data_IF_859055865878
#
_entry.id   IF_859055865878
#
_cell.length_a   1.000
_cell.length_b   1.000
_cell.length_c   1.000
_cell.angle_alpha   90.00
_cell.angle_beta   90.00
_cell.angle_gamma   90.00
#
_symmetry.space_group_name_H-M   'P 1'
#
loop_
_entity.id
_entity.type
_entity.pdbx_description
1 polymer ?
#
# COMPACT_ATOMS: atom_id res chain seq x y z
N UNK A 1 -8.18 -2.82 -52.32
CA UNK A 1 -8.80 -3.94 -51.16
C UNK A 1 -8.44 -3.43 -49.66
N UNK A 2 -8.99 -2.82 -48.51
CA UNK A 2 -8.38 -1.96 -47.97
C UNK A 2 -8.20 -3.19 -46.77
N UNK A 3 -7.14 -3.46 -46.40
CA UNK A 3 -6.94 -4.46 -45.35
C UNK A 3 -6.93 -3.07 -43.70
N UNK A 4 -8.54 -3.41 -43.50
CA UNK A 4 -8.37 -2.53 -42.18
C UNK A 4 -7.55 -3.68 -41.02
N UNK A 5 -6.36 -3.03 -40.65
CA UNK A 5 -6.16 -3.46 -39.30
C UNK A 5 -6.86 -2.88 -38.21
N UNK A 6 -7.56 -3.77 -37.86
CA UNK A 6 -7.98 -3.76 -36.65
C UNK A 6 -7.38 -3.79 -35.35
N UNK A 7 -6.99 -2.78 -34.13
CA UNK A 7 -6.37 -3.02 -33.11
C UNK A 7 -6.92 -4.10 -32.68
N UNK A 8 -5.79 -4.98 -32.51
CA UNK A 8 -5.86 -6.37 -31.75
C UNK A 8 -5.53 -5.79 -30.55
N UNK A 9 -6.56 -5.34 -29.69
CA UNK A 9 -6.86 -4.56 -28.23
C UNK A 9 -6.21 -5.48 -27.45
N UNK A 10 -5.40 -6.40 -27.26
CA UNK A 10 -4.79 -7.56 -26.87
C UNK A 10 -3.54 -6.98 -25.70
N UNK A 11 -3.97 -5.94 -24.94
CA UNK A 11 -2.94 -5.42 -23.57
C UNK A 11 -4.04 -5.91 -22.44
N UNK A 12 -4.43 -6.91 -22.21
CA UNK A 12 -5.09 -7.17 -21.27
C UNK A 12 -5.00 -7.39 -19.70
N UNK A 13 -3.30 -7.54 -19.87
CA UNK A 13 -2.85 -7.63 -18.21
C UNK A 13 -2.01 -6.54 -18.13
N UNK A 14 -2.21 -5.32 -17.21
CA UNK A 14 -0.78 -4.17 -17.76
C UNK A 14 -0.47 -4.05 -15.88
N UNK A 15 0.86 -3.71 -15.89
CA UNK A 15 1.78 -3.58 -14.84
C UNK A 15 0.95 -2.59 -13.73
N UNK A 16 0.96 -2.84 -12.61
CA UNK A 16 -0.01 -2.01 -11.30
C UNK A 16 0.66 -0.55 -11.81
N UNK A 17 1.74 -0.36 -11.58
CA UNK A 17 2.18 0.89 -12.19
C UNK A 17 1.64 2.18 -13.24
N UNK A 18 1.25 0.92 -14.73
CA UNK A 18 0.43 1.89 -15.55
C UNK A 18 -0.91 2.16 -15.70
N UNK A 19 -1.78 1.00 -14.03
CA UNK A 19 -3.04 1.09 -13.48
C UNK A 19 -3.05 2.48 -13.07
N UNK A 20 -1.89 3.19 -12.56
CA UNK A 20 -1.89 4.80 -12.17
C UNK A 20 -2.96 5.95 -13.33
N UNK A 21 -2.39 5.48 -14.27
CA UNK A 21 -2.93 6.71 -15.39
C UNK A 21 -4.61 6.52 -15.57
N UNK A 22 -5.22 5.44 -15.07
CA UNK A 22 -6.48 5.53 -15.21
C UNK A 22 -7.11 6.29 -14.14
N UNK A 23 -8.13 6.54 -14.66
CA UNK A 23 -9.28 7.89 -13.24
C UNK A 23 -9.46 6.49 -12.42
N UNK A 24 -9.52 7.04 -10.58
CA UNK A 24 -10.06 6.62 -9.67
C UNK A 24 -11.36 6.34 -9.73
N UNK A 25 -12.02 6.99 -10.05
CA UNK A 25 -13.72 6.41 -10.18
C UNK A 25 -13.65 5.36 -11.17
N UNK A 26 -13.23 5.23 -12.21
CA UNK A 26 -13.11 3.90 -13.07
C UNK A 26 -12.83 2.57 -12.54
N UNK A 27 -11.60 2.79 -11.59
CA UNK A 27 -10.86 1.54 -11.19
C UNK A 27 -11.68 0.71 -9.63
N UNK A 28 -11.57 -0.15 -9.69
CA UNK A 28 -11.76 -1.08 -8.33
C UNK A 28 -10.30 -1.89 -7.85
N UNK A 29 -10.52 -2.36 -6.93
CA UNK A 29 -9.44 -3.37 -6.12
C UNK A 29 -10.65 -4.23 -5.89
N UNK A 30 -9.92 -5.47 -6.45
CA UNK A 30 -11.55 -6.69 -6.15
C UNK A 30 -10.08 -8.01 -5.18
N UNK A 31 -10.82 -8.96 -4.56
CA UNK A 31 -9.94 -9.99 -3.82
C UNK A 31 -10.93 -11.13 -4.17
N UNK A 32 -9.99 -12.35 -5.08
CA UNK A 32 -10.30 -13.70 -5.38
C UNK A 32 -10.21 -14.62 -4.73
N UNK A 33 -10.71 -15.15 -4.18
CA UNK A 33 -10.57 -16.69 -3.39
C UNK A 33 -10.85 -17.52 -3.61
N UNK A 34 -10.25 -18.85 -3.48
CA UNK A 34 -11.16 -19.99 -3.73
C UNK A 34 -10.62 -21.08 -2.52
N UNK A 35 -11.65 -22.25 -2.91
CA UNK A 35 -11.67 -23.28 -1.56
C UNK A 35 -10.77 -23.51 -1.16
N UNK A 36 -9.61 -23.32 -1.85
CA UNK A 36 -7.74 -23.80 -1.03
C UNK A 36 -7.50 -22.24 -0.38
N UNK A 37 -8.77 -21.32 0.35
CA UNK A 37 -8.52 -20.18 1.13
C UNK A 37 -6.84 -19.12 0.24
N UNK A 38 -6.57 -19.42 -1.07
CA UNK A 38 -5.72 -18.59 -1.40
C UNK A 38 -6.59 -17.07 -2.05
N UNK A 39 -5.80 -16.41 -1.70
CA UNK A 39 -6.29 -14.97 -2.34
C UNK A 39 -5.24 -14.26 -3.24
N UNK A 40 -5.63 -13.77 -4.37
CA UNK A 40 -5.52 -13.23 -5.37
C UNK A 40 -5.90 -11.70 -5.28
N UNK A 41 -5.00 -10.77 -5.22
CA UNK A 41 -5.82 -9.21 -4.78
C UNK A 41 -5.77 -8.50 -6.86
N UNK A 42 -6.19 -8.32 -7.02
CA UNK A 42 -5.84 -7.41 -8.52
C UNK A 42 -7.19 -6.33 -8.57
N UNK A 43 -6.57 -5.40 -9.64
CA UNK A 43 -7.12 -3.65 -9.60
C UNK A 43 -7.55 -3.85 -11.21
N UNK A 44 -8.86 -3.76 -11.48
CA UNK A 44 -9.91 -3.61 -12.62
C UNK A 44 -10.03 -2.24 -12.97
N UNK A 45 -10.77 -2.65 -14.07
CA UNK A 45 -11.94 -1.56 -14.33
C UNK A 45 -13.04 -1.58 -14.39
N UNK A 46 -14.39 -0.67 -13.45
CA UNK A 46 -15.61 -1.57 -13.29
C UNK A 46 -15.96 -1.41 -14.73
N UNK A 47 -15.68 -1.04 -15.87
CA UNK A 47 -16.73 -1.25 -17.10
C UNK A 47 -15.79 -2.53 -17.85
N UNK A 48 -14.97 -3.40 -17.14
CA UNK A 48 -14.62 -4.36 -17.82
C UNK A 48 -15.41 -5.65 -17.86
N UNK A 49 -15.35 -6.67 -18.60
CA UNK A 49 -15.93 -7.90 -18.99
C UNK A 49 -15.50 -8.64 -17.39
N UNK A 50 -16.13 -9.64 -16.77
CA UNK A 50 -15.52 -10.91 -15.65
C UNK A 50 -14.66 -11.62 -16.29
N UNK A 51 -14.72 -11.88 -17.95
CA UNK A 51 -14.11 -12.68 -18.78
C UNK A 51 -12.52 -12.35 -18.49
N UNK A 52 -12.00 -10.72 -17.90
CA UNK A 52 -10.77 -10.16 -17.81
C UNK A 52 -10.19 -11.61 -16.52
N UNK A 53 -10.83 -11.82 -15.49
CA UNK A 53 -10.27 -12.28 -14.46
C UNK A 53 -9.62 -14.35 -15.24
N UNK A 54 -10.20 -14.56 -16.46
CA UNK A 54 -9.79 -16.22 -16.98
C UNK A 54 -8.44 -15.77 -16.71
N UNK A 55 -7.71 -14.83 -17.13
CA UNK A 55 -6.11 -14.57 -17.00
C UNK A 55 -5.15 -14.96 -15.86
N UNK A 56 -5.73 -14.57 -14.79
CA UNK A 56 -5.50 -15.40 -13.77
C UNK A 56 -4.92 -17.08 -13.52
N UNK A 57 -6.30 -16.86 -14.51
CA UNK A 57 -5.92 -18.69 -13.81
C UNK A 57 -5.27 -19.41 -15.68
N UNK A 58 -4.47 -19.06 -16.64
CA UNK A 58 -4.77 -19.27 -17.71
C UNK A 58 -4.33 -20.81 -17.72
N UNK A 59 -2.45 -20.44 -16.73
CA UNK A 59 -1.72 -21.55 -16.60
C UNK A 59 -1.92 -22.78 -15.78
N UNK A 60 -3.49 -22.84 -14.96
CA UNK A 60 -4.24 -23.76 -14.25
C UNK A 60 -5.13 -24.50 -15.59
N UNK A 61 -4.99 -25.50 -15.38
CA UNK A 61 -6.17 -26.38 -16.01
C UNK A 61 -7.11 -26.68 -15.47
N UNK A 62 -8.17 -25.18 -15.09
CA UNK A 62 -9.59 -25.51 -14.45
C UNK A 62 -10.13 -24.77 -15.56
N UNK A 63 -11.67 -24.75 -15.33
CA UNK A 63 -12.80 -23.78 -15.71
C UNK A 63 -13.41 -22.94 -15.26
N UNK A 64 -12.95 -21.50 -14.72
CA UNK A 64 -13.03 -20.64 -13.55
C UNK A 64 -14.42 -19.94 -13.42
N UNK A 65 -15.01 -20.73 -12.94
CA UNK A 65 -16.84 -19.78 -12.37
C UNK A 65 -16.28 -18.89 -11.33
N UNK A 66 -17.11 -17.54 -10.85
CA UNK A 66 -17.06 -16.84 -10.49
C UNK A 66 -18.41 -16.48 -9.58
N UNK A 67 -18.35 -16.33 -8.45
CA UNK A 67 -19.27 -15.90 -7.42
C UNK A 67 -19.39 -14.58 -6.67
N UNK A 68 -19.89 -13.70 -6.58
CA UNK A 68 -20.25 -13.04 -5.84
C UNK A 68 -21.76 -12.55 -5.25
N UNK A 69 -21.57 -12.66 -3.27
CA UNK A 69 -23.38 -12.22 -3.25
C UNK A 69 -24.68 -13.41 -3.75
N UNK A 70 -23.78 -14.59 -3.67
CA UNK A 70 -24.33 -15.53 -3.76
C UNK A 70 -25.14 -15.64 -5.45
N UNK A 71 -24.56 -14.79 -6.39
CA UNK A 71 -24.80 -15.03 -7.76
C UNK A 71 -23.82 -15.15 -8.58
N UNK A 72 -23.59 -16.10 -9.56
CA UNK A 72 -22.54 -16.87 -10.34
C UNK A 72 -23.10 -15.74 -11.54
N UNK A 73 -21.16 -14.64 -11.43
CA UNK A 73 -21.17 -14.02 -12.13
C UNK A 73 -21.13 -14.43 -14.10
N UNK A 74 -21.75 -14.09 -15.09
CA UNK A 74 -21.58 -13.98 -16.41
C UNK A 74 -20.19 -13.49 -17.44
N UNK A 75 -19.41 -14.32 -17.68
CA UNK A 75 -17.94 -14.14 -18.09
C UNK A 75 -18.25 -12.89 -19.13
N UNK A 76 -19.46 -12.68 -19.57
CA UNK A 76 -19.63 -11.42 -20.96
C UNK A 76 -20.49 -10.13 -20.07
N UNK A 77 -20.53 -10.39 -19.21
CA UNK A 77 -21.38 -9.13 -18.18
C UNK A 77 -20.20 -8.53 -17.72
N UNK A 78 -20.43 -6.91 -17.26
CA UNK A 78 -19.37 -6.20 -17.11
C UNK A 78 -19.72 -6.22 -14.93
N UNK A 79 -18.35 -6.14 -14.63
CA UNK A 79 -18.36 -6.21 -12.83
C UNK A 79 -19.51 -5.06 -12.60
N UNK A 80 -19.79 -3.49 -13.24
CA UNK A 80 -20.35 -2.70 -12.52
C UNK A 80 -22.27 -3.09 -12.29
N UNK A 81 -22.40 -3.94 -13.33
CA UNK A 81 -23.96 -4.87 -13.69
C UNK A 81 -23.96 -5.23 -12.70
N UNK A 82 -23.34 -5.87 -11.86
CA UNK A 82 -23.34 -6.93 -10.63
C UNK A 82 -23.36 -6.03 -9.43
N UNK A 83 -22.96 -4.81 -9.02
CA UNK A 83 -23.01 -3.85 -7.74
C UNK A 83 -21.74 -4.09 -7.25
N UNK A 84 -20.94 -4.51 -8.46
CA UNK A 84 -19.22 -4.91 -7.82
C UNK A 84 -18.51 -3.76 -7.31
N UNK A 85 -17.86 -3.52 -5.94
CA UNK A 85 -17.67 -2.35 -5.56
C UNK A 85 -16.06 -2.40 -5.29
N UNK A 86 -15.27 -1.42 -4.96
CA UNK A 86 -13.65 -1.88 -4.56
C UNK A 86 -13.81 -2.56 -3.11
N UNK A 87 -12.58 -3.17 -2.74
CA UNK A 87 -12.72 -4.11 -1.78
C UNK A 87 -13.59 -5.64 -1.65
N UNK A 88 -14.49 -5.36 -2.68
CA UNK A 88 -15.29 -7.04 -2.48
C UNK A 88 -14.65 -8.17 -2.85
N UNK A 89 -14.97 -9.31 -2.43
CA UNK A 89 -14.52 -10.58 -2.33
C UNK A 89 -15.10 -11.28 -3.23
N UNK A 90 -14.17 -11.88 -4.52
CA UNK A 90 -15.14 -12.63 -5.43
C UNK A 90 -14.88 -13.99 -5.26
N UNK A 91 -15.67 -15.12 -5.01
CA UNK A 91 -14.60 -16.47 -4.88
C UNK A 91 -15.10 -16.98 -6.23
N UNK A 92 -14.27 -17.84 -6.41
CA UNK A 92 -13.99 -19.06 -7.74
C UNK A 92 -13.39 -20.07 -7.68
N UNK A 93 -14.44 -20.69 -8.21
CA UNK A 93 -14.43 -22.39 -8.68
C UNK A 93 -14.53 -22.87 -9.80
N UNK A 94 -13.59 -24.18 -9.84
CA UNK A 94 -13.62 -25.42 -11.09
C UNK A 94 -14.97 -25.47 -11.53
N UNK A 95 -15.90 -25.36 -12.73
CA UNK A 95 -17.24 -25.77 -12.91
C UNK A 95 -17.28 -27.73 -12.46
N UNK A 96 -16.29 -28.04 -12.31
CA UNK A 96 -16.52 -29.34 -12.72
C UNK A 96 -16.59 -29.74 -10.73
N UNK A 97 -16.55 -28.75 -9.92
CA UNK A 97 -16.54 -28.92 -8.43
C UNK A 97 -18.27 -28.64 -8.11
N UNK A 98 -18.31 -27.73 -9.15
CA UNK A 98 -20.18 -27.36 -8.72
C UNK A 98 -21.19 -27.72 -7.49
N UNK A 99 -21.38 -28.96 -7.66
CA UNK A 99 -21.96 -29.83 -6.74
C UNK A 99 -21.31 -30.54 -5.65
N UNK A 100 -20.29 -29.88 -5.19
CA UNK A 100 -18.97 -29.96 -3.91
C UNK A 100 -19.41 -28.47 -2.82
N UNK A 101 -19.63 -28.09 -3.92
CA UNK A 101 -19.97 -26.60 -3.39
C UNK A 101 -20.75 -26.16 -2.37
N UNK A 102 -20.23 -26.03 -0.80
CA UNK A 102 -21.19 -25.63 0.30
C UNK A 102 -21.23 -24.42 0.35
N UNK A 103 -22.57 -23.78 0.45
CA UNK A 103 -22.42 -22.10 0.50
C UNK A 103 -22.12 -21.53 2.10
N UNK A 104 -22.24 -22.24 3.18
CA UNK A 104 -22.12 -21.78 4.16
C UNK A 104 -20.83 -21.89 4.58
N UNK A 105 -19.77 -22.91 3.25
CA UNK A 105 -18.21 -22.79 3.54
C UNK A 105 -17.90 -21.71 2.55
N UNK A 106 -18.29 -21.13 1.26
CA UNK A 106 -17.97 -20.25 0.80
C UNK A 106 -18.27 -18.89 1.62
N UNK A 107 -19.62 -18.86 2.07
CA UNK A 107 -19.40 -17.53 2.86
C UNK A 107 -18.64 -17.57 4.01
N UNK A 108 -17.98 -18.77 4.99
CA UNK A 108 -16.68 -18.68 5.75
C UNK A 108 -15.72 -18.11 4.98
N UNK A 109 -15.37 -18.74 3.60
CA UNK A 109 -13.99 -18.55 3.24
C UNK A 109 -14.07 -16.69 3.24
N UNK A 110 -15.55 -16.46 2.59
CA UNK A 110 -15.19 -14.99 2.16
C UNK A 110 -14.64 -13.99 3.23
N UNK A 111 -15.33 -14.31 4.13
CA UNK A 111 -15.40 -13.09 5.52
C UNK A 111 -13.93 -13.57 5.99
N UNK A 112 -13.16 -14.87 6.13
CA UNK A 112 -12.01 -14.97 6.60
C UNK A 112 -10.80 -13.97 6.19
N UNK A 113 -11.49 -14.53 4.40
CA UNK A 113 -10.28 -13.28 3.57
C UNK A 113 -10.53 -12.28 4.02
N UNK A 114 -11.56 -11.46 3.77
CA UNK A 114 -11.52 -10.13 4.04
C UNK A 114 -10.65 -9.90 5.11
N UNK A 115 -10.94 -10.35 6.42
CA UNK A 115 -10.38 -10.20 7.99
C UNK A 115 -8.41 -10.26 7.74
N UNK A 116 -8.34 -11.11 6.66
CA UNK A 116 -6.69 -11.46 7.07
C UNK A 116 -5.76 -10.57 5.87
N UNK A 117 -6.51 -10.24 4.72
CA UNK A 117 -6.07 -9.77 3.73
C UNK A 117 -6.02 -8.14 3.52
N UNK A 118 -7.31 -7.52 4.36
CA UNK A 118 -7.62 -6.01 4.23
C UNK A 118 -6.10 -5.06 4.82
N UNK A 119 -4.96 -5.44 5.10
CA UNK A 119 -3.75 -4.59 5.45
C UNK A 119 -2.37 -5.27 5.33
N UNK A 120 -2.64 -6.37 4.15
CA UNK A 120 -1.22 -7.23 3.07
C UNK A 120 -0.84 -6.27 2.75
N UNK A 121 0.83 -6.39 2.40
CA UNK A 121 1.30 -5.42 1.64
C UNK A 121 0.65 -5.36 0.23
N UNK A 122 0.62 -6.45 -0.42
CA UNK A 122 0.09 -6.69 -1.83
C UNK A 122 -1.32 -5.90 -2.07
N UNK A 123 -2.16 -5.77 -0.54
CA UNK A 123 -3.39 -5.26 -0.79
C UNK A 123 -3.22 -3.68 -0.47
N UNK A 124 -2.57 -3.14 0.39
CA UNK A 124 -1.99 -1.72 0.04
C UNK A 124 -1.28 -1.51 -0.77
N UNK A 125 -0.80 -2.13 -1.99
CA UNK A 125 -0.12 -1.63 -3.24
C UNK A 125 -1.02 -1.82 -3.99
N UNK A 126 -1.86 -2.64 -4.53
CA UNK A 126 -3.24 -3.11 -5.20
C UNK A 126 -3.87 -1.43 -4.98
N UNK A 127 -4.32 -0.96 -3.19
CA UNK A 127 -5.09 0.45 -3.24
C UNK A 127 -4.83 1.13 -3.63
N UNK A 128 -3.05 1.56 -3.33
CA UNK A 128 -2.21 2.62 -4.32
C UNK A 128 -2.24 2.58 -5.34
N UNK A 129 -2.57 1.86 -6.40
CA UNK A 129 -2.75 1.83 -7.77
C UNK A 129 -4.06 1.94 -8.09
N UNK A 130 -5.39 1.70 -7.44
CA UNK A 130 -6.66 1.82 -7.68
C UNK A 130 -7.37 3.27 -7.22
N UNK A 131 -6.98 3.93 -6.13
CA UNK A 131 -7.23 5.00 -5.35
C UNK A 131 -6.03 6.01 -5.15
N UNK A 132 -5.80 7.28 -6.05
CA UNK A 132 -4.92 8.27 -6.35
C UNK A 132 -5.36 9.12 -5.00
N UNK A 133 -5.84 9.30 -4.23
CA UNK A 133 -6.03 9.54 -3.01
C UNK A 133 -5.41 9.28 -1.87
N UNK A 134 -5.30 7.83 -1.65
CA UNK A 134 -4.78 6.73 -0.73
C UNK A 134 -3.15 6.60 -1.00
N UNK A 135 -3.00 7.11 -2.06
CA UNK A 135 -1.61 6.89 -2.77
C UNK A 135 -1.14 8.56 -2.53
N UNK A 136 -1.44 9.57 -2.62
CA UNK A 136 -1.23 10.87 -2.10
C UNK A 136 -0.60 10.71 -0.83
N UNK A 137 -1.81 10.32 0.34
CA UNK A 137 -1.70 9.95 1.62
C UNK A 137 -0.10 9.14 1.72
N UNK A 138 0.14 7.70 1.50
CA UNK A 138 1.14 7.26 1.18
C UNK A 138 2.36 7.74 1.03
N UNK A 139 2.12 8.12 0.29
CA UNK A 139 3.86 9.31 -0.29
C UNK A 139 3.85 10.38 0.42
N UNK A 140 2.71 11.01 1.27
CA UNK A 140 2.98 12.01 1.93
C UNK A 140 3.67 11.72 3.69
N UNK A 141 3.24 10.66 3.62
CA UNK A 141 3.37 9.69 5.38
C UNK A 141 5.24 9.22 4.63
N UNK A 142 5.46 9.31 3.58
CA UNK A 142 7.06 8.57 3.10
C UNK A 142 7.48 9.62 3.24
N UNK A 143 7.35 10.97 2.66
CA UNK A 143 8.33 11.91 2.48
C UNK A 143 8.13 12.63 4.15
N UNK A 144 7.01 12.52 5.36
CA UNK A 144 7.77 12.73 6.44
C UNK A 144 8.56 12.05 7.22
N UNK A 145 8.49 10.33 7.11
CA UNK A 145 8.83 9.07 7.42
C UNK A 145 11.11 9.38 7.24
N UNK A 146 11.00 9.90 5.82
CA UNK A 146 12.27 10.48 5.21
C UNK A 146 13.15 11.69 5.47
N UNK A 147 11.76 12.52 5.50
CA UNK A 147 12.48 14.32 6.68
C UNK A 147 12.78 14.02 8.16
N UNK A 148 11.98 12.96 8.56
CA UNK A 148 12.20 12.42 10.15
C UNK A 148 13.63 11.74 10.34
N UNK A 149 14.11 10.85 8.94
CA UNK A 149 14.97 10.05 9.29
C UNK A 149 16.38 11.11 8.91
N UNK A 150 16.17 11.97 7.98
CA UNK A 150 17.01 13.47 7.49
C UNK A 150 17.59 13.79 9.16
N UNK A 151 16.34 14.52 9.44
CA UNK A 151 16.78 15.61 10.94
C UNK A 151 17.65 14.69 11.99
N UNK A 152 17.15 13.19 12.42
CA UNK A 152 17.73 12.17 13.06
C UNK A 152 19.43 12.29 12.67
N UNK A 153 19.70 11.60 11.24
CA UNK A 153 20.87 11.87 10.76
C UNK A 153 21.91 13.27 11.17
N UNK A 154 20.63 14.21 10.84
CA UNK A 154 21.59 15.82 10.51
C UNK A 154 22.20 16.27 12.35
N UNK A 155 20.94 15.37 13.52
CA UNK A 155 21.23 15.45 14.39
C UNK A 155 22.66 14.83 14.74
N UNK A 156 22.63 13.17 14.58
CA UNK A 156 24.03 12.62 14.71
C UNK A 156 24.88 13.35 14.40
N UNK A 157 25.18 13.87 12.98
CA UNK A 157 26.06 14.43 12.40
C UNK A 157 26.72 15.62 13.17
N UNK A 158 25.93 16.28 13.96
CA UNK A 158 25.63 17.71 14.60
C UNK A 158 26.88 17.31 15.68
N UNK A 159 26.34 16.21 16.75
CA UNK A 159 27.05 15.36 17.79
C UNK A 159 28.74 15.13 17.60
N UNK A 160 28.68 14.48 16.62
CA UNK A 160 29.82 13.73 16.14
C UNK A 160 30.74 15.24 15.47
N UNK A 161 30.70 15.87 15.01
CA UNK A 161 31.16 17.15 14.72
C UNK A 161 31.84 17.77 15.86
N UNK A 162 30.99 17.94 16.73
CA UNK A 162 31.32 18.23 18.15
C UNK A 162 32.40 17.66 18.72
N UNK A 163 32.32 16.39 18.80
CA UNK A 163 33.17 15.41 19.81
C UNK A 163 34.24 15.35 18.91
N UNK A 164 34.65 15.99 17.73
CA UNK A 164 35.83 15.41 16.85
C UNK A 164 36.45 16.80 16.89
N UNK A 165 35.78 18.06 17.12
CA UNK A 165 36.36 19.16 17.51
C UNK A 165 37.25 19.51 19.12
N UNK A 166 36.59 18.46 19.76
CA UNK A 166 37.40 18.40 21.13
C UNK A 166 39.09 17.65 21.14
N UNK A 167 39.48 16.98 20.19
CA UNK A 167 40.49 16.39 20.85
C UNK A 167 41.77 16.80 20.27
N UNK A 168 41.57 18.24 19.90
CA UNK A 168 43.27 18.89 19.93
C UNK A 168 42.99 20.40 20.40
N UNK A 169 43.35 19.91 22.23
CA UNK A 169 43.26 20.87 22.79
C UNK A 169 44.79 20.55 23.55
N UNK A 170 45.72 20.64 23.56
CA UNK A 170 47.15 20.50 24.35
C UNK A 170 46.92 21.02 25.57
N UNK A 171 47.16 19.45 26.07
CA UNK A 171 47.12 19.63 27.62
C UNK A 171 48.28 20.57 28.54
N UNK A 172 47.65 21.83 28.19
CA UNK A 172 48.87 22.49 29.32
C UNK A 172 47.86 22.81 30.31
N UNK A 173 48.15 22.33 31.07
CA UNK A 173 47.72 22.24 32.78
C UNK A 173 48.44 23.22 32.99
N UNK A 174 47.32 24.73 33.13
CA UNK A 174 47.06 25.66 33.62
C UNK A 174 45.80 25.55 34.78
N UNK A 175 46.26 25.23 36.20
CA UNK A 175 45.71 25.27 36.74
C UNK A 175 44.63 26.30 37.26
N UNK A 176 43.21 26.49 37.21
CA UNK A 176 42.45 26.81 37.40
C UNK A 176 42.48 27.50 38.62
N UNK A 177 42.69 28.94 38.70
CA UNK A 177 42.85 29.55 39.97
C UNK A 177 41.57 30.13 40.37
N UNK A 178 40.99 29.20 41.40
CA UNK A 178 39.35 29.66 41.69
C UNK A 178 39.76 30.83 42.69
N UNK A 179 39.15 32.26 42.43
CA UNK A 179 39.56 33.37 43.60
C UNK A 179 38.67 33.05 44.69
N UNK A 180 39.52 33.28 45.82
CA UNK A 180 38.94 33.09 47.09
C UNK A 180 37.81 33.66 47.33
N UNK A 181 36.91 33.80 48.28
CA UNK A 181 35.38 34.10 48.75
C UNK A 181 35.43 36.09 48.98
N UNK A 182 36.60 36.60 48.94
CA UNK A 182 36.91 37.64 49.28
C UNK A 182 36.66 38.79 48.21
N UNK A 183 36.25 38.41 47.00
CA UNK A 183 35.74 39.37 45.78
C UNK A 183 34.06 39.29 45.86
N UNK A 184 33.25 38.50 46.28
CA UNK A 184 32.15 39.02 46.29
C UNK A 184 31.82 40.26 46.35
N UNK A 185 31.33 41.34 45.65
CA UNK A 185 31.07 42.36 45.45
C UNK A 185 29.83 42.69 46.90
N UNK A 186 29.81 43.45 48.09
CA UNK A 186 29.15 43.83 48.94
C UNK A 186 27.88 44.62 48.52
N UNK A 187 28.36 45.28 46.91
CA UNK A 187 27.50 46.71 47.03
C UNK A 187 25.97 46.00 46.01
N UNK A 188 24.97 46.39 46.89
CA UNK A 188 23.77 46.12 46.42
C UNK A 188 23.33 45.90 45.05
N UNK A 189 22.84 45.55 43.94
CA UNK A 189 22.73 45.62 42.72
C UNK A 189 21.89 46.50 42.61
N UNK A 190 21.64 47.58 41.93
CA UNK A 190 20.60 48.75 41.17
C UNK A 190 19.08 48.12 41.22
N UNK A 191 18.44 48.94 41.91
CA UNK A 191 17.00 48.63 41.32
C UNK A 191 16.49 49.12 40.13
N UNK A 192 16.13 48.05 39.20
CA UNK A 192 15.30 48.35 38.19
C UNK A 192 13.85 48.24 38.56
N UNK A 193 13.25 49.42 38.65
CA UNK A 193 12.04 49.94 39.27
C UNK A 193 10.97 48.87 38.71
#
# INVERSE_FOLDING_TARGET
MNIEILPSFCKMMVPLWEMERFNTSEKMQLMICNKKKQVKVVVVTKNSNVSILDQLFMKELITPQYVHNNVILSKNVKFDAYNVKSEDCIFVFDDKERNTLDYDEIETIISLTKDRHNESDISVRARAAADNSFRREIQRLNDIKFNKRQLKRNFNYKLNIEEDKTTNTHQNKTQTIIPSSNFISNTPLPKFW
#
